data_IF_643009613425
#
_entry.id   IF_643009613425
#
_cell.length_a   1.000
_cell.length_b   1.000
_cell.length_c   1.000
_cell.angle_alpha   90.00
_cell.angle_beta   90.00
_cell.angle_gamma   90.00
#
_symmetry.space_group_name_H-M   'P 1'
#
loop_
_entity.id
_entity.type
_entity.pdbx_description
1 polymer ?
#
# COMPACT_ATOMS: atom_id res chain seq x y z
N UNK A 1 6.15 9.34 27.97
CA UNK A 1 5.27 9.70 27.51
C UNK A 1 5.07 9.67 25.72
N UNK A 2 4.04 10.08 25.65
CA UNK A 2 3.94 9.76 23.53
C UNK A 2 4.77 9.96 22.90
N UNK A 3 5.93 11.05 23.43
CA UNK A 3 6.68 11.98 22.49
C UNK A 3 7.70 11.19 22.08
N UNK A 4 7.79 10.13 23.63
CA UNK A 4 9.04 9.65 24.14
C UNK A 4 8.63 8.00 23.04
N UNK A 5 8.03 7.52 23.08
CA UNK A 5 7.17 6.48 22.10
C UNK A 5 7.33 6.85 20.92
N UNK A 6 6.79 7.95 20.17
CA UNK A 6 7.05 8.01 18.66
C UNK A 6 8.31 8.07 18.12
N UNK A 7 9.37 8.63 18.97
CA UNK A 7 10.61 8.75 18.80
C UNK A 7 11.50 7.22 18.68
N UNK A 8 10.88 6.15 20.08
CA UNK A 8 11.47 5.44 19.94
C UNK A 8 11.04 4.06 18.48
N UNK A 9 10.08 4.26 18.09
CA UNK A 9 8.90 3.92 17.41
C UNK A 9 9.85 4.03 16.14
N UNK A 10 10.03 5.49 15.97
CA UNK A 10 10.69 5.72 14.40
C UNK A 10 12.48 4.66 14.66
N UNK A 11 12.87 5.22 15.34
CA UNK A 11 14.34 4.26 15.55
C UNK A 11 14.09 3.05 15.36
N UNK A 12 13.08 2.41 15.85
CA UNK A 12 12.97 0.98 15.65
C UNK A 12 12.49 0.66 14.36
N UNK A 13 12.20 1.30 13.64
CA UNK A 13 11.51 1.19 11.67
C UNK A 13 12.37 1.63 11.21
N UNK A 14 13.71 2.50 11.15
CA UNK A 14 14.37 3.10 10.92
C UNK A 14 13.90 3.35 9.42
N UNK A 15 13.16 4.72 9.90
CA UNK A 15 11.99 4.70 8.33
C UNK A 15 11.68 6.57 9.19
N UNK A 16 12.02 7.41 7.78
CA UNK A 16 11.39 8.91 7.88
C UNK A 16 9.90 9.05 8.36
N UNK A 17 9.48 9.66 8.41
CA UNK A 17 8.20 10.02 8.93
C UNK A 17 7.53 9.96 7.31
N UNK A 18 7.68 10.81 6.35
CA UNK A 18 7.29 10.42 5.34
C UNK A 18 7.23 9.12 4.72
N UNK A 19 8.08 8.51 4.63
CA UNK A 19 8.38 6.76 4.71
C UNK A 19 7.22 6.18 5.22
N UNK A 20 6.97 6.71 6.32
CA UNK A 20 6.02 5.43 7.80
C UNK A 20 4.30 5.85 7.06
N UNK A 21 4.26 7.00 6.46
CA UNK A 21 3.24 7.43 5.94
C UNK A 21 2.97 7.15 4.65
N UNK A 22 3.72 6.65 3.89
CA UNK A 22 3.60 6.30 2.52
C UNK A 22 3.26 4.91 2.71
N UNK A 23 4.25 4.26 3.32
CA UNK A 23 3.96 2.69 3.87
C UNK A 23 2.56 2.54 4.08
N UNK A 24 2.10 3.40 5.11
CA UNK A 24 0.89 2.96 5.66
C UNK A 24 -0.32 3.19 4.39
N UNK A 25 -0.26 4.71 3.41
CA UNK A 25 -0.75 4.57 2.45
C UNK A 25 -1.18 3.51 1.68
N UNK A 26 0.24 2.86 1.12
CA UNK A 26 0.39 1.56 0.53
C UNK A 26 -0.30 0.21 0.73
N UNK A 27 -0.32 0.39 2.47
CA UNK A 27 -0.86 -0.67 2.51
C UNK A 27 -2.85 -0.76 2.70
N UNK A 28 -2.97 0.15 2.32
CA UNK A 28 -4.18 0.00 2.56
C UNK A 28 -4.70 0.28 1.45
N UNK A 29 -3.95 0.76 0.37
CA UNK A 29 -4.16 0.81 -0.99
C UNK A 29 -4.49 -0.53 -1.23
N UNK A 30 -2.92 -1.90 -0.68
CA UNK A 30 -2.95 -3.33 -1.15
C UNK A 30 -4.78 -3.60 -0.29
N UNK A 31 -5.09 -3.13 0.26
CA UNK A 31 -6.90 -3.97 0.78
C UNK A 31 -7.77 -3.34 -0.38
N UNK A 32 -7.31 -2.20 -0.69
CA UNK A 32 -8.63 -2.14 -1.94
C UNK A 32 -8.28 -2.59 -2.86
N UNK A 33 -7.44 -2.85 -3.37
CA UNK A 33 -6.77 -3.43 -4.78
C UNK A 33 -7.76 -5.04 -4.38
N UNK A 34 -7.56 -5.49 -3.13
CA UNK A 34 -8.46 -6.97 -3.11
C UNK A 34 -10.08 -6.63 -2.79
N UNK A 35 -10.37 -5.77 -2.17
CA UNK A 35 -11.38 -5.73 -1.33
C UNK A 35 -12.56 -4.89 -1.89
N UNK A 36 -12.34 -4.07 -3.29
CA UNK A 36 -12.55 -3.64 -3.35
C UNK A 36 -12.59 -3.74 -5.45
N UNK A 37 -13.43 -2.84 -6.06
CA UNK A 37 -13.48 -3.02 -7.53
C UNK A 37 -13.24 -1.09 -7.84
N UNK A 38 -12.53 -0.58 -7.09
CA UNK A 38 -11.85 0.28 -7.54
C UNK A 38 -10.66 0.60 -8.20
N UNK A 39 -10.68 1.17 -9.62
CA UNK A 39 -9.17 1.14 -10.49
C UNK A 39 -8.44 1.40 -9.62
N UNK A 40 -6.80 1.57 -10.25
CA UNK A 40 -5.98 1.50 -9.72
C UNK A 40 -5.78 2.93 -9.74
N UNK A 41 -6.06 3.88 -10.62
CA UNK A 41 -5.93 5.31 -10.26
C UNK A 41 -6.86 5.79 -9.45
N UNK A 42 -8.16 4.67 -9.51
CA UNK A 42 -9.21 5.92 -7.55
C UNK A 42 -8.35 5.55 -6.71
N UNK A 43 -8.32 3.87 -6.49
CA UNK A 43 -7.32 3.69 -5.15
C UNK A 43 -6.30 4.48 -5.08
N UNK A 44 -4.92 5.06 -5.95
CA UNK A 44 -4.14 5.90 -5.95
C UNK A 44 -4.58 7.12 -5.08
N UNK A 45 -5.70 7.64 -5.61
CA UNK A 45 -6.30 9.27 -4.64
C UNK A 45 -7.09 8.98 -3.86
N UNK A 46 -7.51 7.75 -3.58
CA UNK A 46 -8.13 7.22 -2.19
C UNK A 46 -7.35 7.45 -0.85
N UNK A 47 -6.18 6.94 -1.56
CA UNK A 47 -4.93 6.67 -0.25
C UNK A 47 -3.89 7.78 0.03
N UNK A 48 -4.31 8.95 -1.09
CA UNK A 48 -3.39 9.99 -0.61
C UNK A 48 -2.15 10.34 -1.40
N UNK A 49 -2.54 9.65 -2.95
CA UNK A 49 -1.03 10.07 -3.94
C UNK A 49 -1.58 11.06 -4.47
N UNK A 50 -1.09 11.83 -5.61
CA UNK A 50 -1.44 12.96 -6.33
C UNK A 50 -1.15 12.15 -7.81
N UNK A 51 0.01 11.78 -8.20
CA UNK A 51 -0.01 10.66 -9.36
C UNK A 51 0.16 9.34 -9.10
N UNK A 52 -0.58 8.99 -10.36
CA UNK A 52 -0.44 7.48 -10.71
C UNK A 52 1.08 7.18 -10.93
N UNK A 53 1.99 8.02 -11.35
CA UNK A 53 3.31 7.40 -11.86
C UNK A 53 4.00 7.12 -10.31
N UNK A 54 4.07 7.89 -9.27
CA UNK A 54 4.40 7.62 -8.20
C UNK A 54 3.59 6.40 -7.16
N UNK A 55 2.25 6.33 -7.42
CA UNK A 55 1.87 5.18 -6.72
C UNK A 55 2.46 4.19 -7.10
N UNK A 56 1.74 3.84 -8.81
CA UNK A 56 2.85 2.70 -9.33
C UNK A 56 4.19 1.99 -8.18
N UNK A 57 5.50 3.67 -8.47
CA UNK A 57 6.59 3.08 -8.12
C UNK A 57 6.34 2.68 -6.97
N UNK A 58 6.04 3.17 -5.81
CA UNK A 58 6.25 3.22 -4.98
C UNK A 58 5.67 1.99 -4.40
N UNK A 59 4.73 1.35 -4.99
CA UNK A 59 3.46 0.30 -4.45
C UNK A 59 4.75 -1.01 -4.95
N UNK A 60 5.17 -0.88 -6.22
CA UNK A 60 6.35 -1.57 -6.66
C UNK A 60 7.17 -1.73 -5.90
N UNK A 61 7.89 -1.08 -5.56
CA UNK A 61 8.67 -0.97 -4.61
C UNK A 61 8.80 -1.75 -2.93
N UNK A 62 7.45 -1.49 -2.39
CA UNK A 62 6.99 -1.89 -1.33
C UNK A 62 6.49 -3.78 -1.16
N UNK A 63 5.98 -3.64 -2.38
CA UNK A 63 4.93 -5.29 -2.86
C UNK A 63 5.91 -6.20 -3.40
N UNK A 64 6.61 -5.69 -4.43
CA UNK A 64 7.62 -6.02 -5.19
C UNK A 64 6.81 -6.48 -6.66
N UNK A 65 5.90 -5.64 -6.58
CA UNK A 65 4.94 -5.94 -8.20
C UNK A 65 3.59 -4.73 -8.16
N UNK A 66 3.62 -4.44 -9.58
CA UNK A 66 2.62 -3.51 -9.93
C UNK A 66 1.14 -3.64 -8.96
N UNK A 67 0.50 -2.36 -8.64
CA UNK A 67 -0.77 -2.60 -8.11
C UNK A 67 -1.66 -3.59 -9.33
N UNK A 68 -1.30 -3.62 -10.04
CA UNK A 68 -2.20 -4.42 -10.88
C UNK A 68 -1.79 -5.50 -10.96
N UNK A 69 -0.75 -6.22 -11.15
CA UNK A 69 -0.78 -7.14 -10.89
C UNK A 69 -0.23 -7.99 -9.32
N UNK A 70 -0.40 -7.18 -8.23
CA UNK A 70 -1.29 -7.77 -6.69
C UNK A 70 -2.41 -8.26 -6.83
N UNK A 71 -3.29 -7.13 -7.41
CA UNK A 71 -4.94 -7.52 -7.61
C UNK A 71 -5.05 -8.52 -8.48
N UNK A 72 -4.55 -8.85 -9.51
CA UNK A 72 -4.45 -10.24 -10.65
C UNK A 72 -3.98 -11.40 -9.31
N UNK A 73 -2.46 -11.27 -8.62
CA UNK A 73 -2.27 -12.66 -7.75
C UNK A 73 -3.44 -12.91 -7.00
N UNK A 74 -3.85 -11.88 -6.34
CA UNK A 74 -4.88 -11.97 -5.22
C UNK A 74 -6.21 -12.44 -5.60
N UNK A 75 -6.66 -12.26 -7.13
CA UNK A 75 -7.87 -12.67 -7.33
C UNK A 75 -8.07 -13.96 -7.71
N UNK A 76 -6.89 -14.36 -8.41
CA UNK A 76 -6.63 -15.90 -8.39
C UNK A 76 -6.68 -16.82 -7.10
N UNK A 77 -6.08 -15.90 -5.90
CA UNK A 77 -6.21 -17.02 -4.99
C UNK A 77 -7.06 -16.87 -4.50
N UNK A 78 -8.18 -15.99 -4.79
CA UNK A 78 -9.46 -15.76 -3.92
C UNK A 78 -10.60 -16.66 -4.96
N UNK A 79 -10.18 -17.13 -6.10
CA UNK A 79 -10.81 -17.75 -6.99
C UNK A 79 -10.39 -19.53 -6.54
N UNK A 80 -9.33 -19.76 -6.35
CA UNK A 80 -9.07 -20.79 -6.31
C UNK A 80 -9.55 -21.79 -4.88
N UNK A 81 -10.10 -21.27 -3.92
CA UNK A 81 -10.78 -21.80 -2.86
C UNK A 81 -12.34 -22.18 -2.99
N UNK A 82 -12.67 -21.36 -4.18
CA UNK A 82 -13.98 -21.71 -4.80
C UNK A 82 -14.36 -23.26 -5.16
N UNK A 83 -13.03 -23.08 -5.90
CA UNK A 83 -13.36 -24.52 -6.72
C UNK A 83 -12.76 -26.14 -5.65
#
# INVERSE_FOLDING_TARGET
SKTHLNRKLTVILNMKPLQFIRSIRLKRAAQLLVGSQYNVVEIADKVGFNTIKYFNRYFKEEFGMTPTQYREANKKVNKSPKT
#
